data_IF_849337439744
#
_entry.id   IF_849337439744
#
_cell.length_a   1.000
_cell.length_b   1.000
_cell.length_c   1.000
_cell.angle_alpha   90.00
_cell.angle_beta   90.00
_cell.angle_gamma   90.00
#
_symmetry.space_group_name_H-M   'P 1'
#
loop_
_entity.id
_entity.type
_entity.pdbx_description
1 polymer ?
#
# COMPACT_ATOMS: atom_id res chain seq x y z
N UNK A 1 16.56 31.85 -31.55
CA UNK A 1 17.79 30.99 -31.07
C UNK A 1 17.16 29.45 -31.04
N UNK A 2 18.21 28.32 -32.01
CA UNK A 2 17.51 26.78 -31.50
C UNK A 2 17.62 26.57 -30.49
N UNK A 3 16.95 26.18 -29.51
CA UNK A 3 17.67 25.61 -28.28
C UNK A 3 18.00 24.40 -29.13
N UNK A 4 19.20 24.19 -28.35
CA UNK A 4 19.29 22.50 -28.90
C UNK A 4 19.50 21.59 -26.98
N UNK A 5 18.94 20.06 -27.39
CA UNK A 5 19.18 19.65 -26.44
C UNK A 5 20.05 19.60 -25.02
N UNK A 6 21.33 19.60 -25.54
CA UNK A 6 22.39 19.81 -24.99
C UNK A 6 22.63 20.52 -23.82
N UNK A 7 22.48 21.71 -24.56
CA UNK A 7 22.27 22.95 -23.34
C UNK A 7 21.66 23.17 -22.37
N UNK A 8 20.63 22.84 -22.69
CA UNK A 8 19.87 22.72 -21.96
C UNK A 8 19.61 21.56 -20.95
N UNK A 9 19.96 20.40 -21.43
CA UNK A 9 20.04 19.22 -20.19
C UNK A 9 21.71 19.52 -19.38
N UNK A 10 22.00 20.05 -19.65
CA UNK A 10 23.64 20.58 -18.84
C UNK A 10 23.30 21.45 -17.89
N UNK A 11 22.48 22.45 -18.25
CA UNK A 11 21.88 23.22 -17.44
C UNK A 11 21.27 23.05 -16.30
N UNK A 12 20.28 21.95 -16.73
CA UNK A 12 19.26 21.43 -15.53
C UNK A 12 19.99 20.85 -14.68
N UNK A 13 20.87 19.73 -15.18
CA UNK A 13 21.80 18.67 -14.38
C UNK A 13 22.85 19.96 -13.61
N UNK A 14 23.58 20.49 -14.02
CA UNK A 14 24.83 21.10 -13.18
C UNK A 14 24.28 22.18 -12.19
N UNK A 15 23.03 22.70 -12.62
CA UNK A 15 22.70 24.23 -11.77
C UNK A 15 21.67 23.27 -10.45
N UNK A 16 20.78 22.83 -11.37
CA UNK A 16 19.57 22.29 -10.51
C UNK A 16 19.42 21.07 -10.16
N UNK A 17 20.66 20.26 -10.32
CA UNK A 17 21.06 18.76 -10.14
C UNK A 17 19.27 18.14 -10.65
N UNK A 18 19.06 18.13 -12.07
CA UNK A 18 18.01 17.35 -12.52
C UNK A 18 18.38 16.53 -13.08
N UNK A 19 18.22 14.86 -12.89
CA UNK A 19 18.23 14.03 -13.88
C UNK A 19 17.40 14.08 -15.14
N UNK A 20 17.92 14.35 -16.27
CA UNK A 20 17.06 14.44 -17.61
C UNK A 20 17.76 13.58 -18.80
N UNK A 21 16.79 13.26 -19.32
CA UNK A 21 16.68 12.25 -20.67
C UNK A 21 16.62 12.71 -22.05
N UNK A 22 16.88 12.26 -23.57
CA UNK A 22 16.17 12.86 -24.35
C UNK A 22 14.75 12.18 -24.98
N UNK A 23 14.07 13.05 -25.40
CA UNK A 23 12.79 12.58 -25.56
C UNK A 23 12.39 12.29 -26.98
N UNK A 24 11.06 12.44 -27.11
CA UNK A 24 10.39 12.79 -28.47
C UNK A 24 9.01 12.39 -28.00
N UNK A 25 8.23 13.58 -27.63
CA UNK A 25 6.91 13.82 -27.12
C UNK A 25 7.29 13.29 -25.71
N UNK A 26 6.24 12.02 -25.25
CA UNK A 26 6.46 11.79 -24.00
C UNK A 26 7.12 10.43 -23.42
N UNK A 27 8.39 10.25 -24.50
CA UNK A 27 8.79 9.17 -24.72
C UNK A 27 10.54 9.15 -24.81
N UNK A 28 11.27 8.39 -23.80
CA UNK A 28 12.45 8.30 -23.99
C UNK A 28 13.01 8.08 -25.29
N UNK A 29 14.05 8.18 -25.87
CA UNK A 29 14.95 8.07 -27.00
C UNK A 29 15.93 7.45 -27.18
N UNK A 30 15.97 6.57 -25.60
CA UNK A 30 16.99 5.73 -25.37
C UNK A 30 16.83 4.41 -24.02
N UNK A 31 17.21 3.33 -23.90
CA UNK A 31 16.95 2.86 -22.50
C UNK A 31 17.34 3.13 -21.71
N UNK A 32 16.22 3.27 -20.78
CA UNK A 32 16.46 4.48 -19.61
C UNK A 32 16.03 3.59 -18.10
N UNK A 33 15.87 2.35 -18.19
CA UNK A 33 15.96 1.53 -17.04
C UNK A 33 16.33 1.49 -16.09
N UNK A 34 17.73 1.79 -16.85
CA UNK A 34 19.12 2.28 -15.70
C UNK A 34 19.05 3.63 -14.76
N UNK A 35 18.71 4.77 -15.49
CA UNK A 35 18.17 5.49 -14.88
C UNK A 35 17.54 6.15 -13.89
N UNK A 36 16.43 4.82 -13.47
CA UNK A 36 15.47 4.95 -12.58
C UNK A 36 16.01 4.55 -11.47
N UNK A 37 17.22 4.01 -11.49
CA UNK A 37 17.95 3.92 -10.41
C UNK A 37 19.43 4.60 -10.37
N UNK A 38 20.15 5.54 -11.00
CA UNK A 38 20.98 6.11 -11.02
C UNK A 38 20.79 7.03 -11.55
N UNK A 39 21.82 8.69 -11.38
CA UNK A 39 21.56 9.90 -12.25
C UNK A 39 22.27 9.58 -13.41
N UNK A 40 21.80 10.48 -14.37
CA UNK A 40 23.08 10.66 -15.50
C UNK A 40 24.02 11.21 -15.38
N UNK A 41 25.29 11.07 -16.00
CA UNK A 41 26.33 11.49 -16.53
C UNK A 41 26.81 12.80 -17.20
N UNK A 42 27.18 13.87 -17.42
CA UNK A 42 27.72 14.39 -18.62
C UNK A 42 28.02 14.10 -19.58
N UNK A 43 29.08 13.18 -19.55
CA UNK A 43 29.43 12.55 -20.41
C UNK A 43 28.08 11.98 -21.63
N UNK A 44 27.39 11.62 -20.66
CA UNK A 44 26.36 10.70 -21.30
C UNK A 44 25.08 11.78 -22.03
N UNK A 45 25.25 12.60 -20.96
CA UNK A 45 24.43 14.01 -21.98
C UNK A 45 24.64 14.53 -23.06
N UNK A 46 25.83 15.08 -22.99
CA UNK A 46 26.73 15.28 -24.14
C UNK A 46 27.08 14.66 -25.63
N UNK A 47 26.81 13.16 -25.06
CA UNK A 47 26.90 12.09 -26.29
C UNK A 47 25.48 11.88 -26.67
N UNK A 48 24.23 11.89 -25.86
CA UNK A 48 22.55 12.19 -26.22
C UNK A 48 22.52 13.59 -26.90
N UNK A 49 23.09 14.76 -26.58
CA UNK A 49 23.04 15.78 -27.51
C UNK A 49 23.35 16.48 -28.79
N UNK A 50 24.73 15.00 -28.58
CA UNK A 50 25.02 14.88 -29.81
C UNK A 50 24.22 14.10 -31.10
N UNK A 51 23.93 12.63 -30.17
CA UNK A 51 22.83 11.79 -31.27
C UNK A 51 21.53 12.70 -31.28
N UNK A 52 20.80 13.39 -30.56
CA UNK A 52 19.78 13.54 -30.65
C UNK A 52 19.33 15.81 -29.96
N UNK A 53 19.88 16.42 -31.09
CA UNK A 53 20.12 17.84 -30.85
C UNK A 53 18.52 18.26 -30.71
N UNK A 54 17.50 17.59 -31.20
CA UNK A 54 16.31 18.53 -31.06
C UNK A 54 15.42 17.84 -30.07
N UNK A 55 16.20 16.67 -29.65
CA UNK A 55 15.22 16.23 -28.28
C UNK A 55 14.45 16.58 -27.11
N UNK A 56 13.11 16.37 -26.76
CA UNK A 56 12.29 17.13 -25.94
C UNK A 56 13.34 16.67 -24.62
N UNK A 57 13.17 17.22 -23.06
CA UNK A 57 13.58 16.99 -22.18
C UNK A 57 12.53 16.44 -21.02
N UNK A 58 12.90 14.94 -20.88
CA UNK A 58 12.40 14.04 -19.62
C UNK A 58 12.91 14.18 -18.53
N UNK A 59 12.42 14.48 -17.59
CA UNK A 59 12.69 14.58 -15.84
C UNK A 59 12.35 13.37 -15.25
N UNK A 60 13.49 12.77 -15.22
CA UNK A 60 13.70 11.41 -14.64
C UNK A 60 12.97 11.99 -12.84
N UNK A 61 11.96 11.43 -12.70
CA UNK A 61 11.32 11.52 -11.14
C UNK A 61 11.79 10.65 -10.19
N UNK A 62 11.52 11.34 -8.71
CA UNK A 62 12.46 10.22 -7.89
C UNK A 62 13.25 10.72 -6.70
N UNK A 63 13.85 10.13 -6.32
CA UNK A 63 15.30 10.92 -5.30
C UNK A 63 16.49 11.15 -5.48
N UNK A 64 16.30 10.68 -7.05
CA UNK A 64 17.88 11.08 -7.97
C UNK A 64 17.32 12.65 -8.32
N UNK A 65 16.44 13.24 -8.76
CA UNK A 65 15.94 14.79 -8.82
C UNK A 65 15.47 15.33 -7.69
N UNK A 66 15.56 14.55 -6.52
CA UNK A 66 14.59 15.55 -5.47
C UNK A 66 13.69 16.09 -5.91
N UNK A 67 12.82 14.96 -6.55
CA UNK A 67 11.48 15.44 -7.04
C UNK A 67 10.13 14.85 -7.01
N UNK A 68 9.13 15.03 -6.83
CA UNK A 68 7.49 14.48 -6.93
C UNK A 68 6.83 15.67 -7.62
N UNK A 69 6.37 14.74 -8.53
CA UNK A 69 5.80 16.01 -9.79
C UNK A 69 4.38 15.33 -9.44
N UNK A 70 3.40 16.29 -9.16
CA UNK A 70 1.63 16.58 -9.28
C UNK A 70 1.95 16.80 -10.50
N UNK A 71 0.72 16.09 -11.79
CA UNK A 71 0.63 16.73 -12.73
C UNK A 71 -1.38 16.64 -12.62
N UNK A 72 -1.66 17.77 -12.48
CA UNK A 72 -3.13 17.99 -12.71
C UNK A 72 -3.85 17.78 -13.91
N UNK A 73 -4.76 16.70 -14.19
CA UNK A 73 -5.36 16.51 -15.58
C UNK A 73 -7.12 17.20 -15.69
N UNK A 74 -7.58 17.26 -14.92
CA UNK A 74 -8.82 17.94 -14.63
C UNK A 74 -8.83 18.86 -13.22
N UNK A 75 -8.62 19.89 -13.59
CA UNK A 75 -8.18 21.34 -12.73
C UNK A 75 -9.69 21.19 -12.02
N UNK A 76 -10.78 21.80 -12.27
CA UNK A 76 -12.29 21.65 -11.40
C UNK A 76 -12.16 20.37 -11.10
N UNK A 77 -11.94 18.77 -11.37
CA UNK A 77 -12.21 17.65 -10.42
C UNK A 77 -11.01 17.77 -8.90
N UNK A 78 -9.77 18.54 -9.55
CA UNK A 78 -9.16 18.35 -8.35
C UNK A 78 -9.41 19.38 -7.28
N UNK A 79 -9.99 20.64 -7.51
CA UNK A 79 -10.28 21.89 -6.46
C UNK A 79 -11.76 20.77 -5.75
N UNK A 80 -12.15 19.94 -6.13
CA UNK A 80 -13.72 19.43 -5.85
C UNK A 80 -13.15 18.35 -5.05
N UNK A 81 -11.59 17.63 -4.83
CA UNK A 81 -11.30 16.64 -4.09
C UNK A 81 -10.79 17.45 -2.48
N UNK A 82 -10.91 18.95 -2.46
CA UNK A 82 -10.50 19.82 -1.09
C UNK A 82 -9.00 19.08 -1.03
N UNK A 83 -7.89 18.76 -1.63
CA UNK A 83 -6.17 19.10 -1.44
C UNK A 83 -6.04 21.08 -1.48
N UNK A 84 -4.93 21.06 -0.77
CA UNK A 84 -4.43 22.46 -0.56
C UNK A 84 -3.46 22.08 -1.85
N UNK A 85 -3.81 23.32 -2.71
CA UNK A 85 -3.23 23.50 -4.03
C UNK A 85 -2.14 24.47 -3.44
N UNK A 86 -0.76 23.60 -3.93
CA UNK A 86 0.49 24.36 -3.23
C UNK A 86 1.11 25.28 -4.25
N UNK A 87 1.20 26.52 -3.95
CA UNK A 87 1.29 27.70 -4.97
C UNK A 87 2.45 28.09 -4.63
N UNK A 88 3.56 27.56 -4.14
CA UNK A 88 4.90 27.82 -3.72
C UNK A 88 5.95 26.87 -3.96
N UNK A 89 5.60 26.62 -5.46
CA UNK A 89 6.57 25.61 -5.59
C UNK A 89 7.34 25.60 -7.08
N UNK A 90 8.70 24.84 -7.68
CA UNK A 90 8.67 25.71 -9.07
C UNK A 90 7.44 24.40 -9.97
N UNK A 91 6.89 25.02 -10.91
CA UNK A 91 5.50 24.91 -11.98
C UNK A 91 5.84 24.91 -13.60
N UNK A 92 5.62 23.63 -14.10
CA UNK A 92 5.22 23.76 -15.30
C UNK A 92 3.75 23.94 -15.75
N UNK A 93 3.75 24.82 -16.66
CA UNK A 93 2.74 25.04 -17.55
C UNK A 93 2.76 24.23 -18.58
N UNK A 94 1.89 22.70 -19.22
CA UNK A 94 1.82 22.11 -20.30
C UNK A 94 0.99 22.98 -21.44
N UNK A 95 1.77 22.29 -22.40
CA UNK A 95 0.91 22.92 -23.88
C UNK A 95 -0.56 23.36 -24.02
N UNK A 96 -1.34 22.16 -22.74
CA UNK A 96 -2.62 22.42 -22.93
C UNK A 96 -3.50 23.67 -21.97
N UNK A 97 -2.09 24.15 -20.65
CA UNK A 97 -2.84 24.85 -19.70
C UNK A 97 -2.86 24.61 -18.74
N UNK A 98 -2.43 22.77 -18.03
CA UNK A 98 -2.65 22.07 -17.03
C UNK A 98 -1.35 22.32 -16.10
N UNK A 99 -1.54 22.90 -14.91
CA UNK A 99 -0.36 22.21 -14.03
C UNK A 99 0.60 21.29 -13.80
N UNK A 100 1.85 21.47 -13.82
CA UNK A 100 2.48 20.20 -13.10
C UNK A 100 3.59 20.84 -11.98
N UNK A 101 3.33 20.53 -11.08
CA UNK A 101 3.90 21.32 -9.46
C UNK A 101 5.04 20.11 -9.44
N UNK A 102 6.21 20.63 -8.58
CA UNK A 102 7.72 20.14 -8.25
C UNK A 102 7.56 19.95 -7.11
N UNK A 103 7.49 19.11 -6.53
CA UNK A 103 7.86 19.13 -4.85
C UNK A 103 9.13 18.48 -4.61
N UNK A 104 9.62 18.77 -3.51
CA UNK A 104 10.69 17.81 -2.75
C UNK A 104 10.43 16.40 -2.75
N UNK A 105 11.55 15.93 -2.79
CA UNK A 105 11.33 14.34 -2.29
C UNK A 105 11.64 13.95 -1.07
N UNK A 106 10.25 13.11 -1.04
CA UNK A 106 10.37 12.45 0.86
C UNK A 106 11.69 11.98 1.10
N UNK A 107 12.86 12.80 1.87
CA UNK A 107 13.65 11.37 2.43
C UNK A 107 13.77 11.19 3.60
N UNK A 108 12.80 10.68 4.15
CA UNK A 108 12.87 9.85 5.35
C UNK A 108 13.17 7.95 5.37
N UNK A 109 13.85 7.98 6.63
CA UNK A 109 14.94 6.52 6.11
C UNK A 109 13.59 5.38 6.48
N UNK A 110 13.30 4.56 5.64
CA UNK A 110 12.00 3.28 5.44
C UNK A 110 11.32 3.68 4.87
N UNK A 111 11.09 4.94 3.98
CA UNK A 111 10.16 5.73 3.72
C UNK A 111 10.11 4.84 2.16
N UNK A 112 8.88 4.23 1.78
CA UNK A 112 8.36 3.74 0.31
C UNK A 112 7.26 4.48 -0.03
N UNK A 113 7.78 4.63 -1.49
CA UNK A 113 6.84 5.67 -1.68
C UNK A 113 6.17 5.20 -3.60
N UNK A 114 5.14 4.85 -3.55
CA UNK A 114 4.50 4.97 -5.14
C UNK A 114 3.91 5.40 -5.53
N UNK A 115 4.02 5.18 -7.14
CA UNK A 115 3.35 6.21 -7.80
C UNK A 115 1.38 6.20 -7.85
N UNK A 116 1.09 7.12 -7.72
CA UNK A 116 -0.62 6.93 -7.53
C UNK A 116 -1.27 7.99 -8.76
N UNK A 117 -2.42 7.20 -9.17
CA UNK A 117 -3.17 8.21 -9.95
C UNK A 117 -4.66 8.05 -9.62
N UNK A 118 -5.10 9.39 -9.33
CA UNK A 118 -6.38 9.62 -9.01
C UNK A 118 -7.55 8.94 -10.49
N UNK A 119 -8.58 8.35 -10.35
CA UNK A 119 -9.20 7.87 -11.00
C UNK A 119 -10.47 8.67 -11.40
N UNK A 120 -11.24 9.80 -12.65
CA UNK A 120 -12.04 9.85 -12.58
C UNK A 120 -13.16 9.74 -13.83
N UNK A 121 -14.30 10.33 -13.88
CA UNK A 121 -15.12 9.53 -15.35
C UNK A 121 -14.32 9.86 -16.66
N UNK A 122 -13.62 10.64 -16.98
CA UNK A 122 -13.43 10.90 -17.96
C UNK A 122 -11.48 10.79 -18.11
N UNK A 123 -11.17 10.55 -17.29
CA UNK A 123 -9.41 9.43 -17.25
C UNK A 123 -8.96 10.31 -15.91
N UNK A 124 -8.28 10.47 -15.67
CA UNK A 124 -6.93 10.44 -14.46
C UNK A 124 -7.35 12.24 -14.23
N UNK A 125 -8.20 12.49 -12.78
CA UNK A 125 -7.68 13.83 -12.40
C UNK A 125 -6.35 14.32 -12.01
N UNK A 126 -5.85 14.14 -11.25
CA UNK A 126 -4.28 14.02 -11.64
C UNK A 126 -3.39 12.86 -11.16
N UNK A 127 -2.10 12.52 -10.98
CA UNK A 127 -1.01 11.84 -10.82
C UNK A 127 -0.02 12.08 -10.20
N UNK A 128 0.14 11.91 -8.91
CA UNK A 128 1.74 11.77 -8.62
C UNK A 128 2.60 10.94 -9.23
N UNK A 129 3.77 11.35 -9.74
CA UNK A 129 5.11 11.00 -10.36
C UNK A 129 6.15 10.90 -9.23
N UNK A 130 7.05 9.85 -9.13
CA UNK A 130 7.50 9.51 -7.75
C UNK A 130 8.79 8.34 -8.36
N UNK A 131 8.77 7.10 -8.40
CA UNK A 131 9.95 6.57 -8.56
C UNK A 131 9.38 6.23 -10.34
N UNK A 132 10.43 5.63 -11.37
CA UNK A 132 10.40 4.95 -11.83
C UNK A 132 9.45 5.99 -12.66
N UNK A 133 9.30 7.07 -12.99
CA UNK A 133 8.56 7.54 -14.04
C UNK A 133 9.14 9.14 -14.64
N UNK A 134 8.71 9.78 -15.53
CA UNK A 134 9.48 10.59 -16.33
C UNK A 134 8.65 12.05 -16.56
N UNK A 135 8.20 13.06 -16.53
CA UNK A 135 7.66 13.89 -16.29
C UNK A 135 8.32 15.13 -17.50
N UNK A 136 7.41 15.65 -18.52
CA UNK A 136 8.43 16.64 -19.53
C UNK A 136 8.10 17.89 -18.73
N UNK A 137 9.29 18.65 -19.34
CA UNK A 137 10.04 19.78 -18.89
C UNK A 137 9.99 20.51 -19.88
N UNK A 138 10.16 22.17 -19.96
CA UNK A 138 10.66 22.94 -20.55
C UNK A 138 11.83 22.98 -21.27
N UNK A 139 12.46 23.84 -22.62
CA UNK A 139 11.14 23.70 -23.43
C UNK A 139 10.75 22.78 -24.74
N UNK A 140 10.73 21.62 -23.82
CA UNK A 140 9.40 20.47 -24.44
C UNK A 140 8.54 20.75 -24.98
N UNK A 141 7.84 20.08 -26.04
CA UNK A 141 6.90 20.27 -27.36
C UNK A 141 5.82 19.72 -26.96
N UNK A 142 4.53 19.43 -26.40
CA UNK A 142 3.59 19.00 -26.20
C UNK A 142 3.18 17.86 -27.35
N UNK A 143 2.89 16.88 -27.51
CA UNK A 143 2.69 15.86 -28.77
C UNK A 143 1.48 16.54 -29.82
N UNK A 144 0.35 16.48 -28.77
CA UNK A 144 -1.06 16.77 -29.23
C UNK A 144 -1.32 17.98 -29.32
N UNK A 145 -1.08 19.32 -28.79
CA UNK A 145 -1.65 20.48 -28.76
C UNK A 145 -0.61 21.35 -29.70
N UNK A 146 0.63 20.50 -29.16
CA UNK A 146 1.91 21.42 -30.04
C UNK A 146 2.35 22.30 -29.87
N UNK A 147 1.55 22.65 -28.36
CA UNK A 147 2.42 23.80 -27.65
C UNK A 147 3.79 23.85 -26.82
N UNK A 148 4.35 24.65 -26.24
CA UNK A 148 5.75 24.44 -25.90
C UNK A 148 5.26 24.41 -23.96
N UNK A 149 5.77 23.72 -23.40
CA UNK A 149 5.90 23.01 -21.53
C UNK A 149 6.52 24.40 -21.71
N UNK A 150 6.19 25.10 -20.47
CA UNK A 150 6.91 26.67 -19.76
C UNK A 150 7.09 26.40 -18.41
N UNK A 151 8.06 26.82 -18.00
CA UNK A 151 7.94 27.11 -16.03
C UNK A 151 7.17 28.21 -16.47
N UNK A 152 5.92 28.24 -15.04
CA UNK A 152 5.26 29.60 -14.83
C UNK A 152 6.24 30.49 -14.23
N UNK A 153 5.97 32.03 -14.72
CA UNK A 153 6.80 33.10 -14.44
C UNK A 153 6.31 32.99 -12.88
N UNK A 154 7.92 32.98 -12.25
CA UNK A 154 7.90 33.01 -10.90
C UNK A 154 8.13 32.05 -10.10
N UNK A 155 7.61 30.87 -10.69
CA UNK A 155 8.01 29.23 -10.24
C UNK A 155 8.79 28.78 -11.17
N UNK A 156 10.06 29.26 -11.33
CA UNK A 156 11.44 28.68 -12.07
C UNK A 156 11.99 27.93 -11.05
N UNK A 157 12.61 26.91 -11.29
CA UNK A 157 13.81 26.04 -10.34
C UNK A 157 14.93 27.04 -9.88
N UNK A 158 14.72 28.33 -10.88
CA UNK A 158 15.54 29.27 -10.40
C UNK A 158 15.29 30.51 -9.39
N UNK A 159 14.15 30.87 -9.41
CA UNK A 159 13.47 31.53 -8.86
C UNK A 159 13.05 31.27 -7.50
N UNK A 160 12.42 29.76 -7.02
CA UNK A 160 11.73 29.46 -6.20
C UNK A 160 12.32 27.83 -5.72
N UNK A 161 12.47 27.74 -4.31
CA UNK A 161 13.14 26.21 -3.78
C UNK A 161 11.63 25.66 -3.63
N UNK A 162 11.86 24.22 -4.25
CA UNK A 162 10.47 23.37 -3.69
C UNK A 162 10.74 23.05 -2.84
N UNK A 163 9.02 23.53 -1.98
CA UNK A 163 8.35 23.51 -1.15
C UNK A 163 8.38 21.91 -1.15
N UNK A 164 7.83 21.29 0.64
CA UNK A 164 7.77 20.13 1.23
C UNK A 164 6.44 19.58 0.33
N UNK A 165 6.20 18.00 -0.12
CA UNK A 165 5.34 17.43 -0.37
C UNK A 165 4.35 17.55 0.67
N UNK A 166 3.01 18.33 0.31
CA UNK A 166 1.81 18.46 1.59
C UNK A 166 1.56 16.84 1.72
N UNK A 167 1.06 16.62 3.09
CA UNK A 167 1.02 15.80 3.94
C UNK A 167 -0.01 15.12 3.38
N UNK A 168 -1.19 15.38 2.91
CA UNK A 168 -2.24 14.23 2.30
C UNK A 168 -2.09 13.78 1.19
N UNK A 169 -1.24 14.54 0.29
CA UNK A 169 -0.58 14.06 -1.10
C UNK A 169 0.63 12.94 -0.75
N UNK A 170 1.39 13.05 0.03
CA UNK A 170 2.40 12.04 0.71
C UNK A 170 1.78 10.93 1.56
N UNK A 171 0.60 10.83 1.94
CA UNK A 171 -0.24 9.37 2.42
C UNK A 171 -0.75 8.88 1.05
N UNK A 172 -0.93 9.56 0.42
CA UNK A 172 -1.50 8.78 -0.90
C UNK A 172 -0.14 7.73 -1.86
N UNK A 173 1.04 8.61 -1.79
CA UNK A 173 1.98 7.67 -1.96
C UNK A 173 2.90 7.02 -1.76
N UNK A 174 2.39 7.01 -0.16
CA UNK A 174 3.75 6.30 0.87
C UNK A 174 3.07 5.25 1.35
N UNK A 175 3.74 4.12 0.44
CA UNK A 175 3.12 2.43 1.04
C UNK A 175 3.10 1.93 2.82
N UNK A 176 2.11 2.56 2.94
CA UNK A 176 1.98 2.11 4.48
C UNK A 176 2.05 0.50 4.31
N UNK A 177 3.28 -0.12 5.25
CA UNK A 177 2.77 -1.28 5.53
C UNK A 177 1.40 -1.72 5.59
N UNK A 178 1.23 -2.44 4.41
CA UNK A 178 0.01 -3.33 4.54
C UNK A 178 0.05 -4.08 5.71
N UNK A 179 -1.14 -3.59 6.46
CA UNK A 179 -1.83 -5.07 7.18
C UNK A 179 -2.67 -5.99 6.08
N UNK A 180 -2.21 -6.69 5.54
CA UNK A 180 -3.32 -7.46 4.66
C UNK A 180 -4.60 -7.61 4.94
N UNK A 181 -5.14 -6.63 4.95
CA UNK A 181 -6.92 -6.56 4.95
C UNK A 181 -7.07 -7.83 3.89
N UNK A 182 -7.36 -9.20 4.65
CA UNK A 182 -7.42 -10.07 3.70
C UNK A 182 -8.97 -10.19 3.22
N UNK A 183 -8.92 -9.64 1.86
CA UNK A 183 -9.84 -10.15 0.75
C UNK A 183 -10.13 -11.73 0.98
N UNK A 184 -10.50 -12.13 1.46
CA UNK A 184 -11.57 -13.80 1.54
C UNK A 184 -10.70 -14.41 0.31
N UNK A 185 -9.53 -15.46 0.71
CA UNK A 185 -9.57 -16.48 0.39
C UNK A 185 -7.83 -17.20 0.66
N UNK A 186 -7.47 -16.50 1.96
CA UNK A 186 -5.76 -16.65 2.40
C UNK A 186 -5.71 -18.06 3.13
N UNK A 187 -4.81 -18.98 1.89
CA UNK A 187 -4.54 -20.56 2.64
C UNK A 187 -3.43 -20.64 3.61
N UNK A 188 -2.96 -19.01 3.48
CA UNK A 188 -1.70 -18.72 4.63
C UNK A 188 -1.86 -17.50 5.47
N UNK A 189 -2.13 -17.94 6.96
CA UNK A 189 -2.13 -17.12 8.17
C UNK A 189 -1.18 -16.58 8.88
N UNK A 190 -0.02 -17.88 9.12
CA UNK A 190 0.87 -18.00 10.39
C UNK A 190 1.99 -16.98 10.17
N UNK A 191 2.47 -16.92 11.11
CA UNK A 191 3.40 -15.27 11.37
C UNK A 191 4.71 -16.06 12.34
N UNK A 192 5.55 -15.33 12.47
CA UNK A 192 6.82 -15.74 13.40
C UNK A 192 6.47 -15.50 14.42
N UNK A 193 6.45 -15.79 16.11
CA UNK A 193 7.18 -15.81 17.19
C UNK A 193 8.20 -14.88 17.14
N UNK A 194 8.92 -13.82 17.76
CA UNK A 194 10.39 -13.63 18.09
C UNK A 194 11.36 -14.31 18.29
N UNK A 195 10.84 -15.56 19.07
CA UNK A 195 12.41 -16.70 18.84
C UNK A 195 12.40 -17.58 17.42
N UNK A 196 10.98 -17.92 16.91
CA UNK A 196 11.13 -18.27 15.78
C UNK A 196 11.98 -17.09 14.60
N UNK A 197 11.70 -16.34 14.17
CA UNK A 197 12.28 -15.28 13.39
C UNK A 197 13.85 -15.47 13.60
N UNK A 198 13.92 -14.87 15.05
CA UNK A 198 15.55 -15.04 15.51
C UNK A 198 16.20 -16.40 15.00
N UNK A 199 15.53 -17.79 15.46
CA UNK A 199 16.41 -19.13 15.10
C UNK A 199 16.25 -19.18 13.51
N UNK A 200 14.99 -19.14 12.73
CA UNK A 200 15.65 -18.75 11.35
C UNK A 200 16.42 -17.50 10.52
N UNK A 201 16.54 -16.52 11.23
CA UNK A 201 17.44 -15.72 10.79
C UNK A 201 18.90 -16.49 11.09
N UNK A 202 19.55 -16.77 12.28
CA UNK A 202 20.73 -17.65 12.66
C UNK A 202 21.13 -18.64 11.40
N UNK A 203 20.33 -19.70 11.12
CA UNK A 203 20.15 -20.61 10.11
C UNK A 203 20.37 -20.15 9.18
N UNK A 204 19.37 -19.01 8.20
CA UNK A 204 19.30 -18.69 6.82
C UNK A 204 20.79 -17.39 6.75
N UNK A 205 21.07 -16.57 7.50
CA UNK A 205 22.03 -15.38 7.63
C UNK A 205 23.12 -15.98 6.89
N UNK A 206 23.88 -16.93 7.54
CA UNK A 206 25.00 -17.02 7.03
C UNK A 206 25.48 -17.74 5.70
N UNK A 207 23.96 -17.94 5.12
CA UNK A 207 23.94 -19.03 3.49
C UNK A 207 23.50 -17.52 2.68
N UNK A 208 23.14 -16.56 3.07
CA UNK A 208 23.40 -14.71 2.35
C UNK A 208 24.25 -14.32 1.57
N UNK A 209 25.39 -15.41 1.02
CA UNK A 209 25.88 -14.77 -0.20
C UNK A 209 25.44 -14.31 -1.63
N UNK A 210 26.60 -13.26 -2.09
CA UNK A 210 26.37 -12.78 -3.15
C UNK A 210 26.26 -13.80 -4.44
N UNK A 211 25.35 -13.48 -5.59
CA UNK A 211 25.36 -14.71 -6.62
C UNK A 211 24.22 -16.00 -6.14
N UNK A 212 23.65 -15.59 -4.78
CA UNK A 212 22.99 -17.10 -4.07
C UNK A 212 21.49 -16.14 -3.81
N UNK A 213 21.69 -14.96 -3.75
CA UNK A 213 20.38 -14.41 -2.85
C UNK A 213 19.31 -14.86 -3.43
N UNK A 214 19.26 -14.43 -4.27
CA UNK A 214 17.89 -14.69 -4.93
C UNK A 214 16.92 -15.39 -5.19
N UNK A 215 18.03 -16.73 -5.53
CA UNK A 215 17.45 -17.98 -5.05
C UNK A 215 17.61 -18.84 -3.76
N UNK A 216 17.74 -18.04 -3.03
CA UNK A 216 17.48 -18.49 -1.49
C UNK A 216 16.27 -17.82 -0.96
N UNK A 217 15.90 -16.41 -2.15
CA UNK A 217 15.14 -15.87 -1.43
C UNK A 217 13.59 -16.75 -2.15
N UNK A 218 13.82 -16.91 -3.17
CA UNK A 218 12.42 -17.59 -3.40
C UNK A 218 12.31 -19.03 -3.68
N UNK A 219 13.55 -19.63 -2.84
CA UNK A 219 13.36 -21.08 -2.11
C UNK A 219 13.12 -21.04 -0.76
N UNK A 220 12.53 -19.74 0.08
CA UNK A 220 12.71 -19.79 1.29
C UNK A 220 10.77 -19.37 1.33
N UNK A 221 10.59 -18.35 0.35
CA UNK A 221 9.55 -18.06 0.34
C UNK A 221 8.64 -19.17 -0.38
N UNK A 222 8.90 -20.02 -1.30
CA UNK A 222 8.14 -21.17 -1.32
C UNK A 222 7.98 -22.23 -0.62
N UNK A 223 9.15 -22.44 0.52
CA UNK A 223 9.02 -23.15 1.60
C UNK A 223 7.66 -22.86 2.71
N UNK A 224 8.27 -21.75 2.96
CA UNK A 224 7.30 -20.64 3.94
C UNK A 224 6.16 -20.76 3.66
N UNK A 225 6.05 -20.12 2.05
CA UNK A 225 4.35 -20.45 1.73
C UNK A 225 3.49 -22.09 1.97
N UNK A 226 4.67 -23.32 1.46
CA UNK A 226 3.82 -24.57 1.77
C UNK A 226 3.45 -24.72 3.35
N UNK A 227 3.98 -24.44 4.15
CA UNK A 227 3.96 -23.82 5.53
C UNK A 227 2.93 -23.42 6.10
N UNK A 228 1.84 -22.94 5.11
CA UNK A 228 1.44 -21.72 5.35
C UNK A 228 1.87 -20.34 6.08
N UNK A 229 2.96 -20.02 5.97
CA UNK A 229 3.24 -18.30 6.78
C UNK A 229 2.57 -17.54 5.62
N UNK A 230 2.29 -16.74 6.43
CA UNK A 230 2.46 -15.06 5.41
C UNK A 230 2.93 -14.63 4.81
N UNK A 231 2.48 -13.80 3.84
CA UNK A 231 3.54 -13.07 2.95
C UNK A 231 4.52 -12.09 3.70
N UNK A 232 3.90 -11.30 4.51
CA UNK A 232 4.45 -10.74 5.66
C UNK A 232 5.32 -10.98 6.09
N UNK A 233 5.35 -12.17 7.24
CA UNK A 233 5.67 -12.77 8.17
C UNK A 233 7.42 -13.12 7.05
N UNK A 234 7.35 -13.46 5.67
CA UNK A 234 8.15 -13.71 4.85
C UNK A 234 9.44 -12.76 4.99
N UNK A 235 8.68 -11.85 4.09
CA UNK A 235 9.43 -10.66 4.22
C UNK A 235 10.02 -9.79 5.11
N UNK A 236 9.43 -10.02 6.23
CA UNK A 236 9.88 -9.74 7.65
C UNK A 236 11.23 -10.34 7.91
N UNK A 237 11.24 -11.91 8.04
CA UNK A 237 12.17 -12.90 7.62
C UNK A 237 13.58 -12.10 6.75
N UNK A 238 13.23 -12.45 5.57
CA UNK A 238 13.92 -11.75 4.44
C UNK A 238 14.66 -10.11 4.41
N UNK A 239 14.25 -9.46 4.88
CA UNK A 239 13.79 -8.14 5.40
C UNK A 239 15.07 -8.13 6.78
N UNK A 240 14.87 -8.85 7.64
CA UNK A 240 15.94 -8.97 8.48
C UNK A 240 17.25 -9.46 8.24
N UNK A 241 17.37 -10.80 7.46
CA UNK A 241 18.61 -11.50 6.62
C UNK A 241 19.33 -10.50 5.68
N UNK A 242 18.70 -9.60 4.92
CA UNK A 242 18.89 -9.13 4.11
C UNK A 242 20.09 -7.93 4.60
N UNK A 243 19.38 -7.12 5.35
CA UNK A 243 19.80 -5.59 6.51
C UNK A 243 21.03 -6.21 6.74
N UNK A 244 21.16 -7.31 7.53
CA UNK A 244 22.00 -7.96 8.30
C UNK A 244 23.57 -8.22 7.42
N UNK A 245 23.21 -8.71 6.22
CA UNK A 245 24.20 -9.02 4.94
C UNK A 245 24.44 -7.73 4.17
N UNK A 246 23.73 -7.04 4.22
CA UNK A 246 24.23 -5.25 3.57
C UNK A 246 23.74 -5.15 2.16
N UNK A 247 22.55 -6.57 1.78
CA UNK A 247 21.84 -6.71 0.90
C UNK A 247 20.88 -5.97 -0.37
N UNK A 248 21.97 -4.82 -1.05
CA UNK A 248 21.30 -3.35 -1.56
C UNK A 248 20.08 -3.49 -2.61
N UNK A 249 20.04 -4.82 -2.77
CA UNK A 249 19.03 -5.45 -3.53
C UNK A 249 16.88 -5.77 -3.29
N UNK A 250 17.43 -5.91 -1.67
CA UNK A 250 16.45 -6.12 -0.85
C UNK A 250 15.07 -5.69 -1.25
N UNK A 251 14.88 -4.30 -1.81
CA UNK A 251 13.83 -3.56 -2.24
C UNK A 251 13.58 -4.09 -3.55
N UNK A 252 14.67 -3.80 -4.60
CA UNK A 252 14.07 -4.12 -6.19
C UNK A 252 14.29 -5.18 -6.66
N UNK A 253 15.22 -6.38 -5.93
CA UNK A 253 14.65 -7.56 -6.43
C UNK A 253 13.66 -8.55 -5.32
N UNK A 254 14.32 -9.11 -3.93
CA UNK A 254 14.22 -9.46 -2.98
C UNK A 254 12.51 -9.79 -2.72
N UNK A 255 12.33 -8.30 -2.07
CA UNK A 255 10.66 -8.43 -2.16
C UNK A 255 9.67 -8.65 -2.71
N UNK A 256 10.14 -7.96 -4.30
CA UNK A 256 9.12 -8.73 -5.36
C UNK A 256 9.17 -9.89 -5.97
N UNK A 257 10.08 -10.25 -5.93
CA UNK A 257 10.51 -11.69 -5.77
C UNK A 257 9.49 -12.72 -5.12
N UNK A 258 9.37 -12.44 -3.80
CA UNK A 258 8.59 -12.78 -2.62
C UNK A 258 7.05 -12.81 -3.03
N UNK A 259 6.65 -11.71 -3.65
CA UNK A 259 4.93 -10.90 -3.68
C UNK A 259 4.75 -11.78 -4.96
N UNK A 260 5.63 -11.96 -6.65
CA UNK A 260 5.45 -12.80 -7.13
C UNK A 260 5.25 -14.27 -6.45
N UNK A 261 5.60 -14.82 -6.06
CA UNK A 261 5.70 -15.95 -5.84
C UNK A 261 4.44 -16.28 -4.59
N UNK A 262 3.76 -15.31 -4.02
CA UNK A 262 2.98 -15.52 -3.14
C UNK A 262 1.45 -15.16 -4.12
N UNK A 263 1.61 -14.25 -5.09
CA UNK A 263 0.92 -14.18 -6.16
C UNK A 263 0.23 -15.62 -6.70
N UNK A 264 1.30 -16.63 -7.37
CA UNK A 264 1.20 -17.18 -7.54
C UNK A 264 0.61 -18.82 -7.00
N UNK A 265 0.97 -18.36 -5.92
CA UNK A 265 -0.17 -19.54 -5.16
C UNK A 265 -0.91 -18.88 -4.98
N UNK A 266 -1.74 -18.22 -4.73
CA UNK A 266 -3.02 -17.46 -4.83
C UNK A 266 -3.84 -17.85 -6.13
N UNK A 267 -3.27 -17.27 -7.31
CA UNK A 267 -3.60 -17.85 -9.04
C UNK A 267 -3.99 -18.71 -9.32
N UNK A 268 -2.86 -19.78 -8.54
CA UNK A 268 -2.36 -21.16 -9.52
C UNK A 268 -2.26 -22.60 -8.46
N UNK A 269 -2.63 -22.13 -6.93
CA UNK A 269 -2.53 -23.05 -6.37
C UNK A 269 -1.32 -23.73 -5.48
N UNK A 270 -0.84 -24.04 -4.92
CA UNK A 270 0.23 -25.08 -4.24
C UNK A 270 0.95 -25.60 -4.77
N UNK A 271 0.20 -26.36 -6.07
CA UNK A 271 0.86 -27.09 -6.63
C UNK A 271 2.00 -26.13 -7.78
N UNK A 272 1.57 -25.21 -7.58
CA UNK A 272 2.80 -23.84 -8.75
C UNK A 272 3.74 -23.59 -8.16
N UNK A 273 3.96 -23.82 -6.79
CA UNK A 273 5.00 -23.50 -6.23
C UNK A 273 6.19 -24.60 -6.42
N UNK A 274 7.24 -24.21 -6.29
CA UNK A 274 8.17 -25.12 -5.88
C UNK A 274 8.96 -25.02 -4.56
N UNK A 275 8.27 -26.44 -4.27
CA UNK A 275 9.11 -26.92 -3.07
C UNK A 275 9.87 -26.66 -2.07
N UNK A 276 10.23 -27.29 -1.32
CA UNK A 276 11.56 -28.18 -1.09
C UNK A 276 12.42 -28.32 -2.07
N UNK A 277 12.95 -27.46 -2.87
CA UNK A 277 13.97 -28.58 -4.10
C UNK A 277 14.51 -26.75 -4.88
N UNK A 278 16.18 -27.42 -4.52
CA UNK A 278 16.38 -26.50 -4.74
C UNK A 278 17.67 -25.82 -4.19
N UNK A 279 18.50 -24.96 -4.16
CA UNK A 279 20.06 -24.14 -3.35
C UNK A 279 19.51 -24.61 -2.00
N UNK A 280 18.41 -23.77 -1.54
CA UNK A 280 18.29 -24.14 -0.28
C UNK A 280 18.65 -25.37 0.36
N UNK A 281 18.60 -26.65 -0.29
CA UNK A 281 18.37 -28.26 0.14
C UNK A 281 20.57 -28.44 -0.10
N UNK A 282 20.74 -27.78 -0.89
CA UNK A 282 22.47 -28.13 -0.79
C UNK A 282 23.26 -27.13 -0.46
N UNK A 283 23.11 -26.21 0.47
CA UNK A 283 23.63 -25.13 1.29
C UNK A 283 23.27 -25.72 2.88
N UNK A 284 22.51 -26.05 3.00
CA UNK A 284 22.24 -26.90 4.30
C UNK A 284 22.39 -28.01 4.77
N UNK A 285 23.25 -28.11 5.91
CA UNK A 285 23.33 -29.70 6.50
C UNK A 285 22.00 -30.16 6.90
N UNK A 286 21.93 -31.71 6.93
CA UNK A 286 20.74 -32.16 7.85
C UNK A 286 20.15 -31.67 8.90
N UNK A 287 21.11 -31.41 9.55
CA UNK A 287 20.85 -31.28 11.21
C UNK A 287 20.16 -29.19 10.99
N UNK A 288 21.02 -28.62 9.98
CA UNK A 288 20.39 -27.28 9.83
C UNK A 288 18.74 -27.25 9.19
N UNK A 289 18.36 -28.95 8.46
CA UNK A 289 16.94 -28.90 7.56
C UNK A 289 16.27 -29.28 8.31
N UNK A 290 17.00 -29.87 9.90
CA UNK A 290 15.81 -30.97 10.92
C UNK A 290 15.47 -29.74 11.80
N UNK A 291 16.15 -28.65 11.98
CA UNK A 291 15.68 -27.50 13.04
C UNK A 291 15.22 -26.61 12.31
N UNK A 292 15.47 -26.08 11.15
CA UNK A 292 14.29 -25.50 10.38
C UNK A 292 12.79 -26.23 10.22
N UNK A 293 12.91 -27.40 10.10
CA UNK A 293 11.70 -27.97 10.05
C UNK A 293 10.94 -27.88 11.43
N UNK A 294 11.72 -28.15 12.74
CA UNK A 294 11.31 -28.35 13.95
C UNK A 294 10.67 -26.85 14.29
N UNK A 295 11.66 -25.35 13.43
CA UNK A 295 11.44 -24.34 14.31
C UNK A 295 9.78 -24.04 13.60
N UNK A 296 9.46 -24.01 12.21
CA UNK A 296 8.56 -24.04 11.28
C UNK A 296 7.06 -24.69 11.71
N UNK A 297 7.83 -26.00 12.32
CA UNK A 297 6.29 -27.06 12.57
C UNK A 297 6.23 -26.50 14.14
N UNK A 298 6.88 -26.21 14.97
CA UNK A 298 6.53 -26.13 16.38
C UNK A 298 5.31 -24.86 16.55
N UNK A 299 4.20 -25.73 16.81
CA UNK A 299 3.11 -24.92 16.67
C UNK A 299 2.37 -24.13 18.12
N UNK A 300 2.69 -22.88 17.99
CA UNK A 300 2.62 -22.19 19.12
C UNK A 300 1.12 -21.73 18.72
N UNK A 301 -0.26 -23.02 18.64
CA UNK A 301 -1.45 -22.85 18.99
C UNK A 301 -1.96 -24.00 19.71
N UNK A 302 -1.96 -24.17 21.73
CA UNK A 302 -2.86 -24.88 22.09
C UNK A 302 -4.16 -23.78 21.32
N UNK A 303 -5.05 -24.58 20.71
CA UNK A 303 -6.10 -24.32 19.94
C UNK A 303 -7.24 -25.67 20.06
N UNK A 304 -7.76 -25.24 20.81
CA UNK A 304 -9.48 -25.83 20.91
C UNK A 304 -9.87 -25.17 19.88
N UNK A 305 -9.97 -25.69 18.31
CA UNK A 305 -11.06 -25.26 17.49
C UNK A 305 -10.72 -27.39 17.03
N UNK A 306 -11.20 -27.92 16.82
CA UNK A 306 -11.99 -28.95 15.92
C UNK A 306 -13.34 -28.48 15.41
N UNK A 307 -13.25 -27.44 14.17
CA UNK A 307 -14.08 -26.94 13.63
C UNK A 307 -14.46 -27.99 12.62
N UNK A 308 -14.65 -28.93 12.57
CA UNK A 308 -15.36 -29.60 11.18
C UNK A 308 -16.48 -28.76 10.48
N UNK A 309 -16.26 -28.69 9.69
CA UNK A 309 -17.72 -27.79 8.57
C UNK A 309 -18.55 -28.92 8.43
N UNK A 310 -19.54 -28.56 9.29
CA UNK A 310 -20.81 -29.68 8.91
C UNK A 310 -21.65 -29.17 8.04
N UNK A 311 -21.24 -30.11 6.53
CA UNK A 311 -22.50 -29.67 6.21
C UNK A 311 -23.95 -29.98 6.20
N UNK A 312 -24.65 -28.95 6.40
CA UNK A 312 -26.10 -29.69 7.35
C UNK A 312 -26.82 -29.52 5.98
N UNK A 313 -28.13 -30.55 5.91
CA UNK A 313 -28.99 -30.31 5.07
C UNK A 313 -30.26 -29.31 5.33
N UNK A 314 -31.05 -29.16 4.24
CA UNK A 314 -32.20 -28.20 4.27
C UNK A 314 -33.13 -28.66 4.79
N UNK A 315 -33.45 -29.63 4.96
CA UNK A 315 -34.16 -30.80 5.97
C UNK A 315 -33.76 -30.19 7.61
N UNK A 316 -32.31 -30.06 7.99
CA UNK A 316 -32.26 -30.61 9.11
C UNK A 316 -31.81 -28.60 9.50
N UNK A 317 -31.95 -28.20 8.41
CA UNK A 317 -32.11 -26.42 8.80
C UNK A 317 -33.91 -26.07 9.21
N UNK A 318 -34.33 -26.48 8.47
CA UNK A 318 -35.75 -26.28 8.31
C UNK A 318 -36.52 -26.89 9.88
N UNK A 319 -36.04 -27.94 10.33
CA UNK A 319 -36.60 -28.37 11.59
C UNK A 319 -35.97 -28.06 12.71
N UNK A 320 -34.91 -26.76 13.09
CA UNK A 320 -34.54 -26.11 13.90
C UNK A 320 -35.52 -25.08 14.26
N UNK A 321 -36.12 -24.95 15.19
CA UNK A 321 -36.74 -24.35 15.84
C UNK A 321 -35.79 -22.77 15.87
N UNK A 322 -36.35 -22.03 15.60
CA UNK A 322 -35.54 -20.31 15.77
C UNK A 322 -36.04 -20.25 17.47
N UNK A 323 -35.16 -20.26 18.27
CA UNK A 323 -35.60 -20.03 19.70
C UNK A 323 -35.62 -18.37 19.76
N UNK A 324 -37.02 -17.38 19.99
CA UNK A 324 -37.20 -16.32 19.82
C UNK A 324 -36.84 -15.82 20.93
N UNK A 325 -36.55 -16.25 22.31
CA UNK A 325 -36.22 -15.92 22.93
C UNK A 325 -34.49 -15.67 23.09
N UNK A 326 -33.98 -16.17 22.42
CA UNK A 326 -32.23 -15.67 22.01
C UNK A 326 -32.12 -14.60 20.81
N UNK A 327 -32.91 -13.91 21.07
CA UNK A 327 -33.23 -12.47 19.82
C UNK A 327 -32.13 -11.64 20.89
N UNK A 328 -31.37 -10.88 20.86
CA UNK A 328 -31.23 -9.83 22.13
C UNK A 328 -31.43 -8.05 21.56
N UNK A 329 -31.35 -7.96 19.79
CA UNK A 329 -31.71 -6.91 19.01
C UNK A 329 -32.83 -7.54 17.78
N UNK A 330 -33.79 -7.30 17.80
CA UNK A 330 -34.60 -8.18 16.92
C UNK A 330 -34.76 -7.14 15.60
N UNK A 331 -34.61 -6.79 14.75
CA UNK A 331 -33.75 -8.58 14.00
C UNK A 331 -32.74 -8.94 13.40
N UNK A 332 -31.85 -8.12 14.10
CA UNK A 332 -30.39 -8.11 13.79
C UNK A 332 -29.57 -8.54 14.55
N UNK A 333 -29.84 -8.93 15.81
CA UNK A 333 -28.68 -9.93 16.59
C UNK A 333 -29.99 -10.91 17.39
N UNK A 334 -28.61 -12.03 16.84
CA UNK A 334 -29.25 -13.23 17.97
C UNK A 334 -28.24 -13.69 18.87
N UNK A 335 -28.71 -14.17 19.85
CA UNK A 335 -27.50 -14.35 21.06
C UNK A 335 -26.57 -15.44 20.17
N UNK A 336 -25.07 -15.55 20.43
CA UNK A 336 -24.21 -16.33 20.33
C UNK A 336 -24.09 -17.05 18.74
N UNK A 337 -24.69 -15.50 17.44
CA UNK A 337 -24.52 -15.96 16.05
C UNK A 337 -23.92 -14.44 15.45
N UNK A 338 -23.99 -14.87 14.67
CA UNK A 338 -23.26 -13.89 13.63
C UNK A 338 -24.24 -13.22 12.85
N UNK A 339 -24.80 -12.24 12.69
CA UNK A 339 -25.83 -10.97 11.86
C UNK A 339 -24.91 -10.43 10.94
N UNK A 340 -25.15 -10.97 9.29
CA UNK A 340 -24.93 -9.52 8.15
C UNK A 340 -25.58 -8.81 8.10
N UNK A 341 -25.47 -7.46 7.51
CA UNK A 341 -26.47 -7.07 7.32
C UNK A 341 -25.28 -6.02 6.21
N UNK A 342 -26.23 -6.16 4.72
CA UNK A 342 -26.04 -5.57 3.72
C UNK A 342 -26.93 -4.71 2.83
N UNK A 343 -26.24 -4.20 2.14
CA UNK A 343 -26.59 -2.67 1.38
C UNK A 343 -26.04 -1.63 0.38
N UNK A 344 -26.25 -0.94 -0.40
CA UNK A 344 -25.53 -0.21 -1.05
C UNK A 344 -24.55 0.99 -0.16
N UNK A 345 -23.29 1.46 -0.73
CA UNK A 345 -23.19 2.61 -0.09
C UNK A 345 -23.80 3.91 0.43
N UNK A 346 -23.73 4.07 1.56
CA UNK A 346 -24.94 5.50 1.72
C UNK A 346 -26.17 5.00 2.21
N UNK A 347 -26.59 4.28 1.95
CA UNK A 347 -27.94 3.87 2.71
C UNK A 347 -28.07 3.93 4.18
N UNK A 348 -26.75 4.28 4.96
CA UNK A 348 -27.13 4.24 6.76
C UNK A 348 -27.03 3.27 7.51
N UNK A 349 -26.45 2.09 6.72
CA UNK A 349 -26.12 0.47 7.33
C UNK A 349 -25.25 0.93 8.72
N UNK A 350 -24.41 1.52 8.25
CA UNK A 350 -23.48 2.07 10.40
C UNK A 350 -24.41 3.05 10.98
N UNK A 351 -25.53 4.00 10.51
CA UNK A 351 -26.11 4.75 11.69
C UNK A 351 -27.15 3.64 11.96
N UNK A 352 -27.56 2.60 11.30
CA UNK A 352 -28.76 1.55 11.58
C UNK A 352 -27.72 0.73 13.11
N UNK A 353 -26.70 0.18 12.47
CA UNK A 353 -26.17 -0.89 13.36
C UNK A 353 -26.06 -0.04 14.95
N UNK A 354 -25.25 1.20 14.48
CA UNK A 354 -25.27 2.21 15.62
C UNK A 354 -26.49 2.37 16.78
N UNK A 355 -27.19 2.94 15.62
CA UNK A 355 -28.70 3.06 17.12
C UNK A 355 -28.88 1.62 17.56
N UNK A 356 -29.06 0.05 17.09
CA UNK A 356 -28.95 -1.06 18.12
C UNK A 356 -28.04 -0.98 18.78
N UNK A 357 -26.85 -0.86 18.48
CA UNK A 357 -25.60 -0.68 19.98
C UNK A 357 -25.94 0.20 21.11
N UNK A 358 -26.81 1.71 20.85
CA UNK A 358 -27.17 2.58 21.62
C UNK A 358 -28.53 2.17 22.45
N UNK A 359 -29.40 1.22 21.63
CA UNK A 359 -30.76 1.13 22.48
C UNK A 359 -30.80 -0.28 23.62
N UNK A 360 -29.70 -1.36 22.96
CA UNK A 360 -28.97 -2.30 23.72
C UNK A 360 -28.08 -1.70 25.02
N UNK A 361 -27.49 -0.54 24.95
CA UNK A 361 -26.88 -0.17 26.42
C UNK A 361 -27.80 0.62 27.11
N UNK A 362 -28.75 1.01 26.63
CA UNK A 362 -29.81 2.22 27.02
C UNK A 362 -30.95 1.34 27.56
N UNK A 363 -31.46 0.01 27.63
CA UNK A 363 -32.81 -1.00 27.12
C UNK A 363 -33.65 -0.28 26.52
N UNK A 364 -33.22 0.17 25.49
CA UNK A 364 -34.77 1.35 24.53
C UNK A 364 -34.72 0.11 23.63
N UNK A 365 -36.46 0.00 23.37
CA UNK A 365 -36.39 -0.49 22.10
C UNK A 365 -36.10 -0.34 20.91
N UNK A 366 -35.38 -1.05 19.93
CA UNK A 366 -34.54 -0.64 18.43
C UNK A 366 -35.48 -0.13 17.61
N UNK A 367 -35.56 1.13 16.75
CA UNK A 367 -36.67 1.70 16.45
C UNK A 367 -37.82 1.98 16.78
N UNK A 368 -37.62 1.98 17.97
CA UNK A 368 -39.15 2.57 19.10
C UNK A 368 -39.97 1.17 19.18
N UNK A 369 -40.21 -0.38 18.41
CA UNK A 369 -40.75 -1.24 17.96
C UNK A 369 -40.04 -2.67 18.32
N UNK A 370 -38.54 -3.19 18.48
CA UNK A 370 -38.13 -3.93 18.85
C UNK A 370 -37.54 -4.11 20.10
N UNK A 371 -37.82 -4.87 20.87
CA UNK A 371 -37.25 -5.15 22.44
C UNK A 371 -36.15 -5.36 22.19
N UNK A 372 -34.90 -5.23 23.02
CA UNK A 372 -33.06 -5.04 23.14
C UNK A 372 -32.75 -5.65 24.83
N UNK A 373 -32.00 -6.45 24.54
CA UNK A 373 -31.68 -6.89 25.87
C UNK A 373 -30.08 -6.34 26.10
N UNK A 374 -30.60 -5.44 27.80
CA UNK A 374 -29.34 -4.88 28.11
C UNK A 374 -28.28 -5.02 28.07
N UNK A 375 -26.88 -4.72 27.18
CA UNK A 375 -25.71 -5.31 27.63
C UNK A 375 -24.81 -4.75 26.91
N UNK A 376 -23.08 -5.01 27.20
CA UNK A 376 -21.82 -4.12 26.97
C UNK A 376 -21.76 -4.17 24.99
N UNK A 377 -21.92 -3.20 24.48
CA UNK A 377 -21.54 -3.45 23.40
C UNK A 377 -20.06 -2.89 22.71
N UNK A 378 -19.46 -3.76 22.10
CA UNK A 378 -18.05 -3.43 21.19
C UNK A 378 -18.51 -2.82 20.21
N UNK A 379 -18.03 -1.63 19.39
CA UNK A 379 -17.99 -1.46 17.86
C UNK A 379 -16.90 -1.07 17.09
N UNK A 380 -16.74 -1.63 16.47
CA UNK A 380 -15.16 -2.17 15.12
C UNK A 380 -15.58 -1.19 14.27
N UNK A 381 -14.78 0.33 14.30
CA UNK A 381 -15.01 1.38 13.40
C UNK A 381 -14.09 1.12 12.24
N UNK A 382 -13.84 0.28 11.09
CA UNK A 382 -12.71 0.21 10.25
C UNK A 382 -12.80 1.17 9.11
N UNK A 383 -13.87 1.60 8.86
CA UNK A 383 -13.97 2.42 7.65
C UNK A 383 -14.12 3.98 7.87
N UNK A 384 -14.35 4.77 8.85
CA UNK A 384 -14.40 5.89 9.33
C UNK A 384 -13.94 6.70 10.25
N UNK A 385 -13.50 7.99 9.85
CA UNK A 385 -12.58 8.40 10.67
C UNK A 385 -13.36 8.48 12.30
N UNK A 386 -12.74 8.80 12.92
CA UNK A 386 -12.80 9.18 14.76
C UNK A 386 -14.15 10.25 15.01
N UNK A 387 -13.87 11.29 13.90
CA UNK A 387 -14.33 12.60 13.70
C UNK A 387 -15.87 12.29 13.20
N UNK A 388 -16.12 11.65 12.34
CA UNK A 388 -17.22 11.44 11.58
C UNK A 388 -18.12 10.25 12.46
N UNK A 389 -16.92 9.69 13.02
CA UNK A 389 -17.79 8.41 14.21
C UNK A 389 -18.86 9.18 15.17
N UNK A 390 -17.41 10.14 15.82
CA UNK A 390 -18.26 10.93 17.22
C UNK A 390 -19.80 11.96 16.57
N UNK A 391 -19.29 12.44 15.17
CA UNK A 391 -20.67 13.30 14.66
C UNK A 391 -21.64 12.15 14.55
N UNK A 392 -21.72 10.92 14.39
CA UNK A 392 -22.87 10.24 14.37
C UNK A 392 -23.34 10.24 16.00
N UNK A 393 -22.25 9.79 16.66
CA UNK A 393 -23.49 9.40 18.35
C UNK A 393 -23.86 10.73 18.24
N UNK A 394 -23.37 11.77 18.11
CA UNK A 394 -24.10 13.44 18.64
C UNK A 394 -25.66 13.44 18.23
N UNK A 395 -25.56 13.06 16.58
CA UNK A 395 -26.78 12.82 16.06
C UNK A 395 -27.99 11.90 16.66
N UNK A 396 -27.22 10.68 16.87
CA UNK A 396 -28.16 9.86 17.11
C UNK A 396 -28.47 10.01 19.28
N UNK A 397 -28.18 11.45 19.61
CA UNK A 397 -28.65 10.95 20.97
C UNK A 397 -28.16 10.26 21.81
N UNK A 398 -26.86 10.01 21.78
CA UNK A 398 -26.32 8.94 22.67
C UNK A 398 -26.37 9.76 24.39
N UNK A 399 -26.46 8.93 25.33
CA UNK A 399 -26.61 9.56 26.53
C UNK A 399 -25.18 9.89 27.45
N UNK A 400 -25.51 10.28 28.06
CA UNK A 400 -23.51 10.96 28.97
C UNK A 400 -23.37 9.85 30.18
N UNK A 401 -24.56 9.42 30.42
CA UNK A 401 -24.88 8.02 31.21
C UNK A 401 -24.39 6.66 30.81
N UNK A 402 -23.89 5.75 31.00
CA UNK A 402 -23.81 4.79 30.53
C UNK A 402 -22.95 4.13 28.94
N UNK A 403 -22.23 5.33 29.07
CA UNK A 403 -21.44 5.33 27.66
C UNK A 403 -20.32 4.45 28.22
N UNK A 404 -19.85 4.19 28.87
CA UNK A 404 -18.65 3.03 28.79
C UNK A 404 -19.17 1.54 29.03
N UNK A 405 -20.51 1.50 28.56
CA UNK A 405 -20.62 0.27 28.20
C UNK A 405 -20.42 -0.30 26.77
N UNK A 406 -20.14 0.94 25.89
CA UNK A 406 -19.97 0.69 24.56
C UNK A 406 -19.01 1.32 24.24
N UNK A 407 -17.62 0.43 24.26
CA UNK A 407 -16.53 0.64 23.64
C UNK A 407 -16.69 0.67 22.41
N UNK A 408 -16.05 1.39 21.62
CA UNK A 408 -15.00 1.47 20.40
C UNK A 408 -13.80 0.88 20.21
N UNK A 409 -13.93 0.23 18.53
CA UNK A 409 -12.46 -0.06 18.31
C UNK A 409 -11.88 0.39 17.31
N UNK A 410 -11.25 2.03 16.86
CA UNK A 410 -11.10 2.75 16.31
C UNK A 410 -9.37 2.37 15.54
N UNK A 411 -8.73 2.48 14.74
CA UNK A 411 -7.75 2.10 14.39
C UNK A 411 -6.69 2.92 14.47
N UNK A 412 -6.50 4.03 15.39
CA UNK A 412 -5.73 5.16 16.63
C UNK A 412 -5.17 4.05 17.64
N UNK A 413 -4.67 3.34 17.47
CA UNK A 413 -3.45 2.54 18.14
C UNK A 413 -3.84 1.61 19.00
N UNK A 414 -4.70 0.65 19.40
CA UNK A 414 -4.75 -0.22 20.17
C UNK A 414 -4.92 -1.65 19.11
N UNK A 415 -3.71 -2.32 19.17
CA UNK A 415 -3.45 -3.95 18.76
C UNK A 415 -3.96 -4.59 19.61
N UNK A 416 -5.12 -4.84 18.70
CA UNK A 416 -5.21 -6.34 19.33
C UNK A 416 -4.85 -7.46 19.11
N UNK A 417 -3.71 -8.07 20.47
CA UNK A 417 -3.59 -8.98 20.62
C UNK A 417 -3.94 -10.21 19.93
N UNK A 418 -3.79 -10.56 18.76
CA UNK A 418 -4.82 -12.01 18.14
C UNK A 418 -4.21 -13.43 18.91
N UNK A 419 -4.56 -13.30 20.12
CA UNK A 419 -4.78 -14.85 20.63
C UNK A 419 -5.86 -15.19 19.39
N UNK A 420 -5.34 -16.61 18.49
CA UNK A 420 -6.78 -17.28 18.54
C UNK A 420 -6.23 -18.50 17.62
N UNK A 421 -6.13 -19.56 17.96
CA UNK A 421 -6.85 -20.64 17.44
C UNK A 421 -6.82 -21.12 15.92
#
# INVERSE_FOLDING_TARGET
MNICFKKVALYYFKKYGLSVLPCKGKRPLIDWKRYQHTMVTEEEIDKWGSDYPKADIGLVCGSHSDTVVLEIDNEEAYISLDYDIPDNTPMVVTGSGRPHYHFRYPKKKGLILNNYSEPGQSGEIFSLRVENQIAMIPPSIHPDTKKPYRWKEGLEPWSIQKAELPEDLLELITVKPRNYNTGSNHINTKTFSSKQLDDLFDIISPKWLEGHRQDLTQDIAGYLAKKHYSNEAVVRLITKVAESNGDTELYSDRIPSINITYKKLQEQGVHSIKGWSGRLQTMLSQEEKDRLEDIVSTSNFKSNDNKRVKVTSVSEIKSRVIDKDAMICEPIAVKGQVSIITGKPGVGKSFFTLEAGRCMITNQPFLGKFQTIKGNVVYFNEENSTAIFTKRFNKLGMPDVGTEQFGTIDHQGLKIETLRH
#
